data_IF_251951746474
#
_entry.id   IF_251951746474
#
_cell.length_a   1.000
_cell.length_b   1.000
_cell.length_c   1.000
_cell.angle_alpha   90.00
_cell.angle_beta   90.00
_cell.angle_gamma   90.00
#
_symmetry.space_group_name_H-M   'P 1'
#
loop_
_entity.id
_entity.type
_entity.pdbx_description
1 polymer ?
#
# COMPACT_ATOMS: atom_id res chain seq x y z
N UNK A 1 24.29 -32.82 -33.41
CA UNK A 1 23.31 -32.46 -31.91
C UNK A 1 23.11 -33.52 -31.63
N UNK A 2 24.58 -34.03 -29.95
CA UNK A 2 24.11 -35.46 -29.41
C UNK A 2 23.29 -36.09 -28.51
N UNK A 3 22.80 -36.76 -28.56
CA UNK A 3 21.51 -37.33 -28.12
C UNK A 3 21.93 -36.70 -26.03
N UNK A 4 23.39 -36.54 -26.17
CA UNK A 4 23.78 -36.65 -24.35
C UNK A 4 23.53 -35.03 -23.77
N UNK A 5 23.76 -34.06 -25.10
CA UNK A 5 23.34 -32.79 -24.50
C UNK A 5 21.58 -32.09 -24.39
N UNK A 6 20.96 -33.10 -24.97
CA UNK A 6 19.26 -32.85 -24.41
C UNK A 6 19.26 -33.19 -22.77
N UNK A 7 19.92 -34.42 -22.00
CA UNK A 7 19.32 -34.82 -21.15
C UNK A 7 20.18 -33.32 -19.84
N UNK A 8 21.68 -32.77 -19.99
CA UNK A 8 21.46 -31.67 -19.30
C UNK A 8 20.56 -30.40 -19.19
N UNK A 9 20.14 -30.11 -20.15
CA UNK A 9 18.76 -29.21 -20.04
C UNK A 9 17.36 -29.48 -19.50
N UNK A 10 16.76 -30.92 -18.98
CA UNK A 10 16.54 -31.07 -18.38
C UNK A 10 16.42 -31.11 -16.80
N UNK A 11 17.34 -30.82 -16.40
CA UNK A 11 17.90 -31.58 -14.93
C UNK A 11 17.46 -30.27 -13.73
N UNK A 12 17.37 -28.93 -14.54
CA UNK A 12 17.26 -28.02 -13.90
C UNK A 12 15.54 -27.72 -13.75
N UNK A 13 14.77 -27.87 -14.70
CA UNK A 13 13.40 -27.78 -14.72
C UNK A 13 12.77 -28.76 -13.74
N UNK A 14 13.12 -29.82 -13.86
CA UNK A 14 12.25 -30.86 -12.69
C UNK A 14 12.05 -30.75 -11.57
N UNK A 15 13.39 -30.17 -10.81
CA UNK A 15 13.64 -30.42 -9.33
C UNK A 15 12.74 -28.98 -8.90
N UNK A 16 12.71 -28.03 -9.16
CA UNK A 16 11.25 -26.92 -9.08
C UNK A 16 9.69 -27.17 -9.37
N UNK A 17 9.52 -27.96 -9.98
CA UNK A 17 7.92 -28.60 -10.00
C UNK A 17 7.50 -29.87 -9.01
N UNK A 18 9.06 -30.56 -8.68
CA UNK A 18 8.21 -31.58 -7.89
C UNK A 18 8.54 -30.91 -5.94
N UNK A 19 8.74 -29.98 -5.94
CA UNK A 19 8.77 -29.27 -4.82
C UNK A 19 7.51 -28.43 -4.48
N UNK A 20 7.29 -27.80 -5.64
CA UNK A 20 5.34 -27.54 -5.45
C UNK A 20 4.93 -28.14 -5.28
N UNK A 21 4.80 -29.50 -5.94
CA UNK A 21 3.39 -30.60 -5.91
C UNK A 21 2.87 -31.01 -4.65
N UNK A 22 4.41 -31.28 -3.98
CA UNK A 22 4.05 -32.07 -2.52
C UNK A 22 3.80 -31.38 -1.52
N UNK A 23 3.89 -30.22 -1.50
CA UNK A 23 3.36 -29.31 -0.68
C UNK A 23 1.72 -28.58 -0.60
N UNK A 24 1.38 -29.26 -2.01
CA UNK A 24 0.01 -28.77 -2.11
C UNK A 24 -1.02 -29.85 -1.56
N UNK A 25 -0.19 -30.85 -1.66
CA UNK A 25 -1.17 -32.37 -1.17
C UNK A 25 -1.42 -32.61 0.38
N UNK A 26 -0.70 -30.97 1.24
CA UNK A 26 -1.04 -31.83 2.61
C UNK A 26 -2.35 -30.35 3.24
N UNK A 27 -2.65 -29.24 2.45
CA UNK A 27 -3.78 -28.65 2.96
C UNK A 27 -2.92 -27.71 3.40
N UNK A 28 -1.45 -27.66 3.80
CA UNK A 28 -1.16 -26.47 4.70
C UNK A 28 -1.65 -24.87 4.06
N UNK A 29 -2.44 -24.24 5.39
CA UNK A 29 -2.49 -22.72 4.68
C UNK A 29 -0.94 -22.37 4.64
N UNK A 30 -0.22 -22.33 3.63
CA UNK A 30 0.72 -21.09 3.91
C UNK A 30 0.58 -19.50 4.28
N UNK A 31 1.05 -19.38 5.47
CA UNK A 31 1.04 -18.22 5.99
C UNK A 31 2.03 -17.93 7.03
N UNK A 32 2.91 -16.63 7.14
CA UNK A 32 3.78 -16.20 8.18
C UNK A 32 3.47 -16.61 9.56
N UNK A 33 2.31 -16.33 9.64
CA UNK A 33 1.82 -16.56 11.17
C UNK A 33 1.05 -17.48 11.39
N UNK A 34 0.79 -18.78 10.50
CA UNK A 34 -0.59 -19.55 10.55
C UNK A 34 -1.68 -19.65 10.19
N UNK A 35 -1.79 -20.45 10.05
CA UNK A 35 -3.42 -20.90 9.40
C UNK A 35 -4.47 -19.80 9.71
N UNK A 36 -5.54 -19.49 8.65
CA UNK A 36 -6.21 -18.48 9.66
C UNK A 36 -7.55 -19.40 10.38
N UNK A 37 -7.86 -18.91 11.20
CA UNK A 37 -8.88 -19.27 12.03
C UNK A 37 -10.31 -18.94 11.91
N UNK A 38 -11.57 -19.44 12.05
CA UNK A 38 -12.56 -18.79 12.30
C UNK A 38 -12.83 -17.26 12.30
N UNK A 39 -13.69 -16.48 11.74
CA UNK A 39 -14.23 -15.19 11.90
C UNK A 39 -14.51 -15.41 12.93
N UNK A 40 -13.71 -13.86 14.00
CA UNK A 40 -13.90 -13.36 14.96
C UNK A 40 -15.20 -12.63 15.40
N UNK A 41 -15.69 -12.00 15.82
CA UNK A 41 -17.06 -11.25 16.18
C UNK A 41 -16.96 -9.90 15.14
N UNK A 42 -15.82 -9.36 14.22
CA UNK A 42 -15.63 -8.61 13.43
C UNK A 42 -15.80 -9.18 12.00
N UNK A 43 -16.23 -10.23 12.02
CA UNK A 43 -15.91 -10.70 10.69
C UNK A 43 -14.38 -10.89 10.18
N UNK A 44 -13.67 -10.91 11.16
CA UNK A 44 -12.29 -10.88 10.42
C UNK A 44 -11.62 -12.23 11.01
N UNK A 45 -10.94 -13.21 9.95
CA UNK A 45 -9.99 -14.60 10.07
C UNK A 45 -8.67 -13.92 10.12
N UNK A 46 -8.31 -14.25 11.01
CA UNK A 46 -6.55 -14.08 11.86
C UNK A 46 -6.31 -15.44 12.25
N UNK A 47 -4.94 -15.19 11.75
CA UNK A 47 -3.89 -16.41 12.70
C UNK A 47 -4.34 -16.61 14.36
N UNK A 48 -3.78 -17.57 14.76
CA UNK A 48 -3.66 -17.87 16.12
C UNK A 48 -3.00 -16.78 16.70
N UNK A 49 -3.89 -15.60 17.62
CA UNK A 49 -2.80 -14.74 18.74
C UNK A 49 -2.91 -13.54 18.25
N UNK A 50 -3.72 -13.02 17.23
CA UNK A 50 -4.33 -12.22 16.55
C UNK A 50 -5.36 -11.99 17.08
N UNK A 51 -5.90 -10.35 17.01
CA UNK A 51 -7.28 -10.02 17.50
C UNK A 51 -7.40 -8.98 17.08
N UNK A 52 -8.93 -8.57 16.34
CA UNK A 52 -9.16 -7.55 15.87
C UNK A 52 -10.06 -6.87 16.51
N UNK A 53 -10.63 -5.17 16.20
CA UNK A 53 -11.32 -4.02 16.86
C UNK A 53 -11.95 -3.83 15.68
N UNK A 54 -13.21 -3.22 16.01
CA UNK A 54 -13.59 -2.16 15.06
C UNK A 54 -13.04 -0.78 15.95
N UNK A 55 -12.31 0.58 15.00
CA UNK A 55 -11.99 1.77 15.80
C UNK A 55 -13.04 2.92 15.51
N UNK A 56 -13.51 3.03 14.47
CA UNK A 56 -14.55 3.96 13.73
C UNK A 56 -15.70 3.39 12.69
N UNK A 57 -16.90 3.95 12.81
CA UNK A 57 -17.67 3.12 11.66
C UNK A 57 -18.41 4.44 10.53
N UNK A 58 -18.23 4.57 9.53
CA UNK A 58 -18.87 5.67 8.92
C UNK A 58 -20.15 6.33 9.43
N UNK A 59 -20.19 7.56 9.51
CA UNK A 59 -21.59 7.95 10.15
C UNK A 59 -21.85 7.66 11.74
N UNK A 60 -20.81 7.44 12.31
CA UNK A 60 -21.46 7.25 13.68
C UNK A 60 -20.28 8.16 14.52
N UNK A 61 -20.18 8.80 16.00
CA UNK A 61 -19.15 9.17 16.27
C UNK A 61 -18.31 8.24 17.02
N UNK A 62 -16.79 8.56 16.93
CA UNK A 62 -15.56 8.08 17.03
C UNK A 62 -15.36 7.74 18.68
N UNK A 63 -15.55 6.59 19.47
CA UNK A 63 -15.44 6.80 20.48
C UNK A 63 -16.28 7.22 21.57
N UNK A 64 -15.76 8.01 22.64
CA UNK A 64 -16.06 8.64 23.25
C UNK A 64 -16.41 10.30 22.86
N UNK A 65 -15.67 10.69 21.23
CA UNK A 65 -15.70 11.65 20.77
C UNK A 65 -16.90 12.41 20.34
N UNK A 66 -17.16 13.72 19.71
CA UNK A 66 -18.68 13.62 18.93
C UNK A 66 -18.13 13.87 17.36
N UNK A 67 -16.60 13.28 17.34
CA UNK A 67 -16.61 13.72 15.65
C UNK A 67 -17.25 12.17 15.11
N UNK A 68 -17.71 12.11 13.80
CA UNK A 68 -18.35 11.76 13.14
C UNK A 68 -17.51 10.94 12.34
N UNK A 69 -17.23 9.83 12.33
CA UNK A 69 -16.83 9.73 11.07
C UNK A 69 -17.00 9.18 9.70
N UNK A 70 -15.65 9.90 8.98
CA UNK A 70 -16.45 10.27 6.81
C UNK A 70 -17.04 8.90 6.59
N UNK A 71 -17.13 9.10 4.96
CA UNK A 71 -17.57 8.11 4.35
C UNK A 71 -16.68 7.68 3.75
N UNK A 72 -16.40 6.04 3.56
CA UNK A 72 -15.52 5.43 2.00
C UNK A 72 -14.29 5.83 2.62
N UNK A 73 -13.44 5.29 3.93
CA UNK A 73 -12.37 5.53 4.75
C UNK A 73 -11.19 4.62 3.79
N UNK A 74 -10.30 5.61 3.66
CA UNK A 74 -9.26 4.42 2.79
C UNK A 74 -7.66 4.53 3.38
N UNK A 75 -6.85 5.08 2.24
CA UNK A 75 -5.32 5.35 2.94
C UNK A 75 -4.94 5.97 4.00
N UNK A 76 -4.48 5.27 4.50
CA UNK A 76 -3.58 5.89 5.56
C UNK A 76 -2.63 5.80 5.95
N UNK A 77 -2.28 6.16 7.53
CA UNK A 77 -0.83 6.56 7.86
C UNK A 77 -0.61 6.26 9.49
N UNK A 78 0.51 6.33 10.39
CA UNK A 78 0.95 6.66 11.33
C UNK A 78 1.83 7.41 11.91
N UNK A 79 1.58 8.29 12.76
CA UNK A 79 2.35 9.20 13.49
C UNK A 79 3.01 9.07 14.45
N UNK A 80 3.70 9.10 15.29
CA UNK A 80 4.47 9.30 16.21
C UNK A 80 3.81 11.20 16.93
N UNK A 81 3.13 10.70 18.47
CA UNK A 81 2.39 12.30 19.25
C UNK A 81 3.60 12.14 20.57
N UNK A 82 3.20 12.94 21.22
CA UNK A 82 4.25 12.89 22.57
C UNK A 82 3.60 12.00 23.43
N UNK A 83 2.08 12.04 23.12
CA UNK A 83 1.27 10.95 24.15
C UNK A 83 0.71 9.76 23.69
N UNK A 84 1.73 9.44 22.78
CA UNK A 84 1.03 8.07 21.97
C UNK A 84 1.12 8.43 20.53
N UNK A 85 0.31 7.97 19.35
CA UNK A 85 0.17 7.88 17.87
C UNK A 85 -1.31 8.57 17.86
N UNK A 86 -0.66 8.73 16.34
CA UNK A 86 -2.02 9.35 15.56
C UNK A 86 -1.77 8.49 13.77
N UNK A 87 -3.34 7.92 14.13
CA UNK A 87 -3.68 7.33 12.53
C UNK A 87 -4.19 8.28 12.02
N UNK A 88 -4.43 8.67 10.50
CA UNK A 88 -4.93 9.01 9.88
C UNK A 88 -5.07 8.32 8.64
N UNK A 89 -6.77 8.58 8.13
CA UNK A 89 -6.96 7.77 7.13
C UNK A 89 -8.37 9.30 6.26
N UNK A 90 -7.51 8.69 4.73
CA UNK A 90 -8.64 9.69 3.56
C UNK A 90 -10.14 9.00 3.44
N UNK A 91 -10.67 9.98 3.09
CA UNK A 91 -12.32 9.55 2.46
C UNK A 91 -12.37 9.94 1.36
N UNK A 92 -12.49 8.65 0.05
CA UNK A 92 -12.98 8.59 -0.94
C UNK A 92 -13.99 9.03 -1.47
N UNK A 93 -14.65 10.28 -1.28
CA UNK A 93 -15.71 11.05 -1.35
C UNK A 93 -15.43 12.02 -2.23
N UNK A 94 -16.75 12.46 -2.33
CA UNK A 94 -17.09 13.92 -2.63
C UNK A 94 -18.30 14.41 -2.26
N UNK A 95 -17.70 15.62 -0.84
CA UNK A 95 -16.98 16.29 -0.25
C UNK A 95 -15.87 15.05 0.18
N UNK A 96 -14.44 14.91 -0.61
CA UNK A 96 -13.55 14.36 0.58
C UNK A 96 -12.67 14.74 1.84
N UNK A 97 -11.86 14.41 2.01
CA UNK A 97 -10.92 14.62 3.16
C UNK A 97 -9.89 13.69 4.12
N UNK A 98 -9.47 14.34 5.30
CA UNK A 98 -8.75 13.33 5.61
C UNK A 98 -8.93 13.36 6.93
N UNK A 99 -9.00 12.67 8.13
CA UNK A 99 -9.31 12.52 9.52
C UNK A 99 -8.47 11.87 10.00
N UNK A 100 -8.28 12.11 11.64
CA UNK A 100 -7.22 11.64 12.51
C UNK A 100 -7.62 10.87 13.62
N UNK A 101 -7.31 9.91 14.21
CA UNK A 101 -7.62 9.07 15.21
C UNK A 101 -6.33 9.55 16.19
N UNK A 102 -6.47 9.93 17.40
CA UNK A 102 -5.21 10.00 18.39
C UNK A 102 -5.69 8.98 19.36
N UNK A 103 -4.53 7.92 19.71
CA UNK A 103 -4.36 7.17 20.85
C UNK A 103 -3.36 7.68 21.67
N UNK A 104 -3.76 7.19 22.80
CA UNK A 104 -3.02 7.26 23.73
C UNK A 104 -1.80 6.05 24.24
N UNK A 105 -0.72 5.76 25.10
CA UNK A 105 0.25 4.42 24.61
C UNK A 105 -0.32 3.49 25.04
N UNK A 106 -1.60 3.12 25.50
CA UNK A 106 -2.21 1.88 25.74
C UNK A 106 -3.44 1.35 24.38
N UNK A 107 -3.40 2.62 23.70
CA UNK A 107 -4.16 2.60 22.50
C UNK A 107 -5.50 2.65 22.77
N UNK A 108 -5.88 3.28 23.42
CA UNK A 108 -7.10 4.01 23.48
C UNK A 108 -7.42 4.94 22.76
N UNK A 109 -8.72 5.13 22.02
CA UNK A 109 -8.90 6.54 21.53
C UNK A 109 -9.08 8.00 21.87
N UNK A 110 -8.48 8.69 22.09
CA UNK A 110 -8.48 9.86 22.89
C UNK A 110 -9.01 10.87 22.67
N UNK A 111 -8.68 11.45 20.93
CA UNK A 111 -9.73 11.94 20.04
C UNK A 111 -9.77 11.65 18.63
N UNK A 112 -10.55 12.56 17.91
CA UNK A 112 -10.73 12.16 16.36
C UNK A 112 -11.32 13.58 15.99
N UNK A 113 -10.63 14.09 14.74
CA UNK A 113 -10.86 15.50 14.25
C UNK A 113 -10.26 15.08 12.85
N UNK A 114 -11.00 16.19 12.21
CA UNK A 114 -10.37 16.26 10.03
C UNK A 114 -9.15 17.37 10.56
N UNK A 115 -8.41 16.54 9.71
CA UNK A 115 -7.33 17.36 9.26
C UNK A 115 -7.03 17.96 7.27
N UNK A 116 -7.69 17.93 6.81
CA UNK A 116 -8.10 18.29 5.75
C UNK A 116 -9.68 17.89 5.19
N UNK A 117 -10.25 19.05 4.60
CA UNK A 117 -11.71 19.00 4.18
C UNK A 117 -12.01 20.06 3.08
N UNK A 118 -13.15 19.52 2.21
CA UNK A 118 -13.63 20.27 0.82
C UNK A 118 -12.99 19.84 -0.35
N UNK A 119 -11.77 18.54 -0.31
CA UNK A 119 -10.92 17.72 -1.35
C UNK A 119 -12.15 16.68 -2.20
N UNK A 120 -11.62 16.43 -3.13
CA UNK A 120 -12.28 15.13 -3.63
C UNK A 120 -11.85 13.91 -3.92
N UNK A 121 -12.45 12.63 -3.38
CA UNK A 121 -12.04 11.55 -3.31
C UNK A 121 -10.10 11.42 -3.14
N UNK A 122 -10.29 11.55 -1.87
CA UNK A 122 -9.37 11.45 -1.17
C UNK A 122 -8.55 9.46 -1.22
N UNK A 123 -8.12 9.10 -2.04
CA UNK A 123 -7.85 7.79 -2.13
C UNK A 123 -6.46 7.19 -1.11
N UNK A 124 -5.71 6.88 -1.80
CA UNK A 124 -4.16 7.08 -0.90
C UNK A 124 -3.13 7.64 -0.92
N UNK A 125 -1.91 7.86 -0.18
CA UNK A 125 -1.38 9.11 -0.13
C UNK A 125 -0.09 8.87 0.52
N UNK A 126 0.79 9.31 1.44
CA UNK A 126 2.13 8.83 1.81
C UNK A 126 2.70 9.69 3.38
N UNK A 127 3.26 8.98 4.02
CA UNK A 127 3.99 9.81 5.43
C UNK A 127 5.51 10.53 4.82
N UNK A 128 5.56 11.42 5.05
CA UNK A 128 6.99 12.28 5.13
C UNK A 128 7.28 12.43 6.38
N UNK A 129 8.93 12.03 6.03
CA UNK A 129 9.60 11.85 6.69
C UNK A 129 9.93 13.24 7.99
N UNK A 130 9.52 14.25 7.60
CA UNK A 130 9.08 15.67 8.50
C UNK A 130 8.02 15.28 8.89
N UNK A 131 7.06 14.13 9.57
CA UNK A 131 5.65 14.38 9.68
C UNK A 131 4.70 14.81 9.42
N UNK A 132 4.20 14.96 8.18
CA UNK A 132 3.02 15.43 7.18
C UNK A 132 2.53 14.18 6.63
N UNK A 133 1.25 14.01 6.60
CA UNK A 133 0.56 13.24 5.84
C UNK A 133 0.35 13.98 4.30
N UNK A 134 0.65 13.30 3.28
CA UNK A 134 0.42 13.72 1.73
C UNK A 134 -0.69 12.87 1.21
N UNK A 135 -1.89 13.56 1.42
CA UNK A 135 -3.39 12.99 0.42
C UNK A 135 -3.22 13.07 -1.08
N UNK A 136 -3.52 12.26 -1.63
CA UNK A 136 -3.94 12.14 -2.95
C UNK A 136 -5.17 12.75 -3.67
N UNK A 137 -5.66 13.10 -4.18
CA UNK A 137 -7.17 12.92 -4.93
C UNK A 137 -6.86 12.13 -6.34
N UNK A 138 -7.67 11.53 -5.97
CA UNK A 138 -7.51 10.35 -7.20
C UNK A 138 -9.09 11.12 -8.67
N UNK A 139 -9.01 12.11 -9.16
CA UNK A 139 -9.88 12.74 -9.78
C UNK A 139 -8.58 13.01 -11.15
N UNK A 140 -9.13 13.25 -12.41
CA UNK A 140 -8.27 13.47 -13.33
C UNK A 140 -7.41 14.46 -13.37
N UNK A 141 -7.85 16.00 -12.59
CA UNK A 141 -7.24 17.08 -12.13
C UNK A 141 -7.18 16.94 -11.06
N UNK A 142 -6.51 16.02 -10.15
CA UNK A 142 -6.15 15.42 -8.94
C UNK A 142 -4.97 16.03 -8.21
N UNK A 143 -5.02 16.69 -7.20
CA UNK A 143 -3.46 17.53 -6.60
C UNK A 143 -2.96 16.51 -5.39
N UNK A 144 -2.54 16.67 -4.89
CA UNK A 144 -1.78 16.48 -3.49
C UNK A 144 -1.99 17.13 -3.18
N UNK A 145 -2.29 16.67 -1.46
CA UNK A 145 -2.62 18.26 0.12
C UNK A 145 -1.75 17.39 1.08
N UNK A 146 -0.54 18.56 1.16
CA UNK A 146 -0.20 18.28 2.68
C UNK A 146 -0.76 18.69 3.83
N UNK A 147 -0.88 17.58 4.54
CA UNK A 147 -1.97 17.63 5.95
C UNK A 147 -0.77 17.59 7.26
N UNK A 148 -0.95 18.22 8.23
CA UNK A 148 -0.49 18.04 9.49
C UNK A 148 -1.82 17.08 10.33
N UNK A 149 -1.03 16.04 10.95
CA UNK A 149 -1.59 14.82 11.38
C UNK A 149 -1.98 15.35 12.58
N UNK A 150 -1.78 16.20 13.54
CA UNK A 150 -1.71 17.03 14.79
C UNK A 150 -3.02 17.94 14.77
N UNK A 151 -3.60 18.52 12.92
CA UNK A 151 -4.84 19.52 12.85
C UNK A 151 -4.89 20.83 13.57
N UNK A 152 -3.11 21.10 13.90
CA UNK A 152 -2.87 22.47 13.44
C UNK A 152 -2.82 23.82 12.88
N UNK A 153 -2.16 23.20 11.68
CA UNK A 153 -1.94 23.49 10.37
C UNK A 153 -3.19 23.42 9.24
N UNK A 154 -3.31 24.36 8.57
CA UNK A 154 -4.43 24.12 7.70
C UNK A 154 -3.72 22.92 6.29
N UNK A 155 -4.42 21.94 6.16
CA UNK A 155 -3.67 21.66 4.46
C UNK A 155 -3.56 22.06 3.71
N UNK A 156 -2.61 22.14 2.99
CA UNK A 156 -2.03 22.93 2.08
C UNK A 156 -2.11 21.88 0.60
N UNK A 157 -2.42 22.33 -0.45
CA UNK A 157 -2.35 21.71 -2.24
C UNK A 157 -0.75 22.23 -2.15
N UNK A 158 -0.18 20.95 -3.10
CA UNK A 158 1.02 20.97 -3.32
C UNK A 158 1.20 20.52 -4.76
N UNK A 159 0.85 22.00 -6.07
CA UNK A 159 0.23 21.79 -7.20
C UNK A 159 1.96 21.38 -7.67
N UNK A 160 3.23 21.38 -7.28
CA UNK A 160 4.31 21.33 -7.69
C UNK A 160 4.55 19.93 -7.78
N UNK A 161 3.60 18.90 -7.11
CA UNK A 161 3.72 17.36 -7.50
C UNK A 161 2.91 17.24 -8.31
N UNK A 162 2.05 18.00 -9.55
CA UNK A 162 1.19 17.26 -10.46
C UNK A 162 0.03 17.65 -10.72
N UNK A 163 -0.72 17.82 -12.15
CA UNK A 163 -1.91 17.51 -11.96
C UNK A 163 -2.50 16.34 -12.51
N UNK A 164 -2.90 15.43 -11.99
CA UNK A 164 -3.45 13.87 -12.65
C UNK A 164 -4.03 13.50 -11.64
N UNK A 165 -4.51 11.89 -11.75
CA UNK A 165 -5.70 11.13 -11.30
C UNK A 165 -4.03 10.33 -10.17
N UNK A 166 -4.35 11.00 -8.72
CA UNK A 166 -3.26 11.00 -8.03
C UNK A 166 -3.51 9.62 -7.39
N UNK A 167 -2.55 8.67 -6.68
CA UNK A 167 -2.90 7.44 -6.44
C UNK A 167 -2.58 7.50 -4.84
N UNK A 168 -1.06 7.51 -4.97
CA UNK A 168 -0.29 7.44 -3.79
C UNK A 168 0.89 8.29 -4.07
N UNK A 169 1.55 8.32 -2.69
CA UNK A 169 3.19 8.97 -2.69
C UNK A 169 4.21 7.91 -1.76
N UNK A 170 5.44 7.89 -2.35
CA UNK A 170 6.62 7.34 -1.49
C UNK A 170 7.18 8.80 -1.49
N UNK A 171 8.28 8.85 -0.18
CA UNK A 171 9.08 9.62 0.08
C UNK A 171 10.54 9.17 0.52
N UNK A 172 11.47 9.45 -0.81
CA UNK A 172 13.00 8.50 -0.16
C UNK A 172 13.91 9.85 0.75
N UNK A 173 14.03 9.69 1.65
CA UNK A 173 14.77 10.44 2.56
C UNK A 173 16.49 10.48 2.79
N UNK A 174 16.73 9.39 1.44
CA UNK A 174 18.28 9.67 1.26
C UNK A 174 18.40 10.26 -0.18
N UNK A 175 17.62 9.69 -1.33
CA UNK A 175 17.70 10.58 -2.50
C UNK A 175 16.86 11.86 -2.34
N UNK A 176 16.08 12.22 -0.95
CA UNK A 176 15.66 13.76 -1.01
C UNK A 176 14.35 13.62 -2.47
N UNK A 177 13.82 12.52 -2.66
CA UNK A 177 12.79 12.87 -3.63
C UNK A 177 11.28 11.86 -3.45
N UNK A 178 10.11 12.26 -3.87
CA UNK A 178 9.27 11.45 -4.12
C UNK A 178 8.53 11.03 -5.19
N UNK A 179 8.20 10.01 -4.65
CA UNK A 179 7.68 8.75 -6.06
C UNK A 179 5.89 8.73 -5.79
N UNK A 180 5.41 9.14 -7.37
CA UNK A 180 3.78 9.42 -7.72
C UNK A 180 3.12 8.29 -7.84
N UNK A 181 2.31 7.43 -7.68
CA UNK A 181 1.64 6.48 -9.26
C UNK A 181 0.07 7.00 -9.63
N UNK A 182 -0.29 6.67 -10.49
CA UNK A 182 -1.32 7.14 -11.30
C UNK A 182 -2.60 6.39 -11.44
N UNK A 183 -3.39 6.34 -10.73
CA UNK A 183 -4.47 5.28 -11.37
C UNK A 183 -5.29 5.31 -12.60
N UNK A 184 -4.78 4.93 -13.64
CA UNK A 184 -5.00 5.43 -14.80
C UNK A 184 -4.60 3.71 -15.93
N UNK A 185 -5.41 3.13 -16.64
CA UNK A 185 -4.80 2.04 -16.86
C UNK A 185 -3.68 2.58 -18.10
N UNK A 186 -3.03 3.53 -18.62
CA UNK A 186 -1.97 3.98 -19.28
C UNK A 186 -1.35 5.37 -18.22
N UNK A 187 -1.43 4.85 -17.13
CA UNK A 187 -1.23 5.49 -15.75
C UNK A 187 0.71 5.92 -16.05
N UNK A 188 1.47 6.47 -14.90
CA UNK A 188 2.57 6.76 -15.09
C UNK A 188 3.26 6.69 -13.65
N UNK A 189 4.74 6.26 -13.75
CA UNK A 189 5.50 6.22 -12.34
C UNK A 189 6.10 7.85 -12.46
N UNK A 190 6.25 8.98 -11.55
CA UNK A 190 6.66 9.89 -11.63
C UNK A 190 7.62 10.49 -10.52
N UNK A 191 8.53 11.43 -10.88
CA UNK A 191 9.67 11.34 -9.45
C UNK A 191 9.64 13.11 -9.39
N UNK A 192 9.42 13.29 -7.87
CA UNK A 192 9.72 14.76 -7.66
C UNK A 192 10.81 15.09 -6.93
N UNK A 193 11.61 15.93 -7.87
CA UNK A 193 12.76 16.41 -6.77
C UNK A 193 12.82 18.02 -6.41
N UNK A 194 12.22 18.10 -4.81
CA UNK A 194 12.18 19.35 -4.28
C UNK A 194 13.57 20.38 -4.98
N UNK A 195 12.82 21.80 -5.13
CA UNK A 195 14.31 22.47 -5.04
C UNK A 195 14.91 22.70 -3.41
N UNK A 196 14.44 22.96 -2.20
CA UNK A 196 14.63 22.34 -1.28
C UNK A 196 13.80 21.70 -0.53
N UNK A 197 14.71 20.49 0.36
CA UNK A 197 13.97 19.41 1.00
C UNK A 197 12.98 19.66 1.78
N UNK A 198 12.40 18.80 2.20
CA UNK A 198 10.79 18.76 2.91
C UNK A 198 9.68 20.21 2.75
N UNK A 199 10.16 21.17 1.65
CA UNK A 199 9.56 21.94 0.93
C UNK A 199 8.93 21.46 -0.50
N UNK A 200 7.76 21.37 -0.65
CA UNK A 200 6.92 20.88 -1.86
C UNK A 200 6.24 21.92 -2.64
N UNK A 201 6.76 23.22 -2.31
CA UNK A 201 5.84 24.71 -3.42
C UNK A 201 6.93 24.84 -4.60
N UNK A 202 8.05 23.98 -4.74
CA UNK A 202 8.64 23.66 -5.85
C UNK A 202 9.94 23.10 -5.89
N UNK A 203 9.89 22.09 -7.46
CA UNK A 203 10.97 20.69 -7.53
C UNK A 203 11.03 20.87 -8.88
N UNK A 204 11.09 19.78 -9.62
CA UNK A 204 10.88 19.10 -10.82
C UNK A 204 10.23 17.90 -10.54
N UNK A 205 9.11 18.13 -11.38
CA UNK A 205 8.62 16.73 -11.64
C UNK A 205 8.66 15.64 -13.13
N UNK A 206 9.04 14.78 -13.19
CA UNK A 206 9.68 13.64 -14.04
C UNK A 206 8.88 12.78 -14.01
N UNK A 207 9.18 11.58 -15.20
CA UNK A 207 8.03 11.03 -15.30
C UNK A 207 9.08 9.44 -15.57
N UNK A 208 8.73 8.48 -15.69
CA UNK A 208 9.74 7.34 -15.59
C UNK A 208 9.80 7.05 -17.19
N UNK A 209 11.35 6.54 -17.61
CA UNK A 209 11.21 5.52 -19.17
C UNK A 209 11.99 4.35 -18.28
N UNK A 210 11.60 3.11 -18.70
CA UNK A 210 12.25 1.97 -19.21
C UNK A 210 12.85 1.34 -20.17
N UNK A 211 13.65 1.09 -19.96
CA UNK A 211 14.51 0.52 -21.43
C UNK A 211 14.12 -1.17 -21.38
N UNK A 212 14.51 -1.97 -21.92
CA UNK A 212 14.04 -3.58 -22.73
C UNK A 212 15.03 -4.15 -21.60
N UNK A 213 15.92 -3.37 -20.64
CA UNK A 213 16.42 -4.31 -19.45
C UNK A 213 16.04 -4.10 -18.14
N UNK A 214 15.01 -3.43 -18.47
CA UNK A 214 14.16 -3.04 -16.67
C UNK A 214 15.17 -1.76 -16.27
N UNK A 215 15.97 -0.67 -16.48
CA UNK A 215 16.84 0.50 -16.38
C UNK A 215 16.14 1.83 -16.64
N UNK A 216 15.93 1.96 -15.57
CA UNK A 216 14.61 3.64 -15.21
C UNK A 216 15.41 4.45 -15.81
N UNK A 217 15.21 5.47 -16.25
CA UNK A 217 15.19 7.12 -16.64
C UNK A 217 14.67 7.67 -16.45
N UNK A 218 14.52 9.04 -15.45
CA UNK A 218 13.70 10.20 -15.91
C UNK A 218 13.76 11.37 -16.50
N UNK A 219 12.97 11.55 -17.16
CA UNK A 219 12.08 12.76 -18.08
C UNK A 219 11.42 13.81 -17.33
N UNK A 220 11.87 15.15 -17.14
CA UNK A 220 10.99 16.33 -16.55
C UNK A 220 9.92 16.70 -17.19
N UNK A 221 9.00 16.79 -17.13
CA UNK A 221 7.58 17.28 -17.61
C UNK A 221 8.10 18.86 -17.99
N UNK A 222 7.40 19.69 -19.03
CA UNK A 222 7.44 20.56 -19.70
C UNK A 222 6.13 21.28 -18.84
N UNK A 223 5.12 20.72 -18.52
CA UNK A 223 3.72 21.55 -17.73
C UNK A 223 3.73 20.33 -16.80
N UNK A 224 3.55 20.28 -15.38
CA UNK A 224 3.01 19.85 -14.54
C UNK A 224 1.47 19.75 -13.92
N UNK A 225 1.18 21.34 -14.34
CA UNK A 225 0.09 21.79 -13.80
C UNK A 225 -1.06 21.88 -15.02
N UNK A 226 -1.26 20.70 -16.55
CA UNK A 226 -1.80 20.96 -17.44
C UNK A 226 -3.22 21.75 -17.01
N UNK A 227 -3.65 22.76 -18.42
CA UNK A 227 -5.50 23.18 -18.11
C UNK A 227 -6.08 22.46 -18.93
N UNK A 228 -7.30 22.20 -18.87
CA UNK A 228 -8.39 21.39 -19.47
C UNK A 228 -8.13 20.97 -20.96
N UNK A 229 -7.12 22.03 -21.69
CA UNK A 229 -6.70 22.02 -22.74
C UNK A 229 -5.26 21.08 -23.33
N UNK A 230 -4.47 21.54 -22.69
CA UNK A 230 -3.16 20.79 -22.61
C UNK A 230 -2.86 19.31 -22.88
N UNK A 231 -2.06 19.27 -23.15
CA UNK A 231 -1.58 17.85 -23.15
C UNK A 231 -1.14 17.31 -21.37
N UNK A 232 -2.05 16.35 -21.16
CA UNK A 232 -1.97 15.61 -19.19
C UNK A 232 -0.85 15.18 -19.29
N UNK A 233 -0.27 15.31 -18.02
CA UNK A 233 1.14 15.39 -17.17
C UNK A 233 1.61 13.82 -18.24
N UNK A 234 0.56 12.57 -18.06
CA UNK A 234 1.18 11.09 -18.75
C UNK A 234 1.21 11.03 -20.17
N UNK A 235 0.94 11.87 -21.18
CA UNK A 235 1.43 11.91 -22.64
C UNK A 235 2.17 12.92 -23.00
N UNK A 236 2.60 14.17 -21.84
CA UNK A 236 4.20 14.54 -22.33
C UNK A 236 5.24 13.97 -22.62
N UNK A 237 5.67 13.01 -21.93
CA UNK A 237 6.67 12.23 -22.62
C UNK A 237 6.33 10.86 -23.30
N UNK A 238 6.45 10.88 -24.75
CA UNK A 238 5.91 9.62 -25.52
C UNK A 238 6.47 8.55 -25.10
N UNK A 239 7.72 8.24 -24.58
CA UNK A 239 8.31 7.15 -24.24
C UNK A 239 8.30 6.67 -23.37
N UNK A 240 7.91 7.72 -22.62
CA UNK A 240 7.47 7.40 -20.89
C UNK A 240 6.92 5.92 -20.92
N UNK A 241 7.14 4.86 -19.65
CA UNK A 241 6.52 3.90 -19.42
C UNK A 241 5.04 3.99 -19.37
N UNK A 242 3.57 3.13 -19.44
CA UNK A 242 2.81 2.93 -19.00
C UNK A 242 2.25 1.92 -18.04
N UNK A 243 1.79 2.07 -16.45
CA UNK A 243 1.54 1.16 -15.31
C UNK A 243 0.35 1.56 -15.71
N UNK A 244 0.01 -0.09 -15.53
CA UNK A 244 -1.67 -0.51 -16.08
C UNK A 244 -2.39 -0.26 -14.54
N UNK A 245 -2.88 1.24 -14.17
CA UNK A 245 -3.63 0.84 -13.13
C UNK A 245 -2.76 1.49 -11.91
N UNK A 246 -1.96 2.38 -11.49
CA UNK A 246 -1.03 2.53 -10.58
C UNK A 246 -1.60 3.09 -9.36
N UNK A 247 -1.28 2.27 -8.19
CA UNK A 247 -1.76 1.96 -6.60
C UNK A 247 -0.71 1.99 -5.78
N UNK A 248 -0.83 1.85 -4.35
CA UNK A 248 -0.36 2.14 -3.44
C UNK A 248 1.31 1.94 -3.77
N UNK A 249 2.16 3.07 -3.13
CA UNK A 249 3.44 3.01 -3.23
C UNK A 249 4.33 3.57 -1.89
N UNK A 250 5.23 2.44 -1.67
CA UNK A 250 6.02 2.68 -0.67
C UNK A 250 7.57 2.49 -0.60
N UNK A 251 8.25 3.17 0.20
CA UNK A 251 9.75 3.35 0.26
C UNK A 251 10.27 2.45 1.23
N UNK A 252 11.21 1.35 1.03
CA UNK A 252 11.69 1.00 2.12
C UNK A 252 13.10 0.33 1.54
N UNK A 253 14.50 0.90 2.66
CA UNK A 253 15.75 0.28 2.54
C UNK A 253 16.29 0.76 1.11
N UNK A 254 16.16 2.31 0.36
CA UNK A 254 16.36 2.47 -0.33
C UNK A 254 16.07 1.68 -2.08
N UNK A 255 14.77 1.44 -1.74
CA UNK A 255 13.87 1.11 -2.68
C UNK A 255 12.64 1.33 -3.00
N UNK A 256 11.89 1.77 -4.14
CA UNK A 256 10.45 2.06 -4.23
C UNK A 256 9.67 0.45 -4.61
N UNK A 257 8.20 0.09 -3.71
CA UNK A 257 7.30 -0.64 -4.06
C UNK A 257 6.81 0.05 -4.27
N UNK A 258 5.79 -0.72 -5.35
CA UNK A 258 4.22 0.08 -5.91
C UNK A 258 3.33 -0.87 -6.37
N UNK A 259 2.31 -1.13 -6.40
CA UNK A 259 0.89 -1.92 -6.97
C UNK A 259 0.87 -1.31 -8.17
N UNK A 260 0.15 -2.26 -9.03
CA UNK A 260 -0.56 -1.95 -10.53
C UNK A 260 -1.91 -2.55 -10.60
N UNK A 261 -3.32 -2.24 -9.98
CA UNK A 261 -3.99 -3.16 -10.13
C UNK A 261 -4.70 -3.65 -11.45
N UNK A 262 -4.63 -3.14 -12.55
CA UNK A 262 -4.95 -3.67 -13.67
C UNK A 262 -3.99 -4.88 -14.51
N UNK A 263 -3.12 -5.21 -13.88
CA UNK A 263 -2.39 -6.55 -14.15
C UNK A 263 -1.57 -7.75 -12.79
N UNK A 264 -2.13 -6.85 -11.76
CA UNK A 264 -2.20 -8.03 -10.48
C UNK A 264 -0.92 -7.72 -10.27
N UNK A 265 0.14 -6.68 -10.41
CA UNK A 265 1.61 -7.17 -9.54
C UNK A 265 1.91 -5.69 -8.80
N UNK A 266 3.48 -6.10 -7.75
CA UNK A 266 3.79 -5.08 -7.41
C UNK A 266 5.26 -4.93 -8.04
N UNK A 267 5.66 -4.05 -7.98
CA UNK A 267 6.94 -3.66 -8.81
C UNK A 267 7.98 -3.33 -7.55
N UNK A 268 9.38 -3.63 -8.15
CA UNK A 268 10.18 -2.98 -7.39
C UNK A 268 11.27 -2.55 -8.16
N UNK A 269 11.53 -1.23 -7.49
CA UNK A 269 12.56 -0.32 -7.97
C UNK A 269 13.54 -0.08 -7.06
N UNK A 270 14.83 -0.41 -7.54
CA UNK A 270 16.12 -0.45 -6.96
C UNK A 270 17.08 0.84 -7.17
N UNK A 271 16.91 2.18 -6.20
CA UNK A 271 17.12 3.01 -5.95
C UNK A 271 18.89 3.09 -6.80
N UNK A 272 19.98 2.56 -6.16
CA UNK A 272 20.98 2.07 -6.15
C UNK A 272 21.60 2.04 -7.57
N UNK A 273 20.73 1.01 -7.97
CA UNK A 273 20.81 0.40 -9.46
C UNK A 273 19.93 1.24 -10.60
N UNK A 274 18.66 1.95 -9.94
CA UNK A 274 18.17 2.18 -10.94
C UNK A 274 17.19 1.17 -12.01
N UNK A 275 17.57 -0.33 -11.38
CA UNK A 275 16.90 -0.98 -11.71
C UNK A 275 15.56 -1.48 -11.06
N UNK A 276 14.14 -1.55 -12.56
CA UNK A 276 12.72 -2.50 -12.25
C UNK A 276 12.74 -3.45 -12.12
N UNK A 277 11.81 -3.72 -11.30
CA UNK A 277 11.75 -5.47 -11.31
C UNK A 277 10.19 -6.09 -10.93
N UNK A 278 9.70 -6.66 -11.01
CA UNK A 278 8.55 -7.62 -10.68
C UNK A 278 8.91 -8.08 -9.21
N UNK A 279 8.53 -7.83 -8.39
CA UNK A 279 8.13 -8.51 -7.24
C UNK A 279 7.38 -9.88 -6.81
N UNK A 280 6.17 -8.94 -7.40
CA UNK A 280 5.16 -10.11 -6.99
C UNK A 280 4.31 -9.93 -8.46
N UNK A 281 4.11 -10.91 -9.09
CA UNK A 281 2.87 -10.67 -10.56
C UNK A 281 2.01 -12.33 -9.48
N UNK A 282 0.36 -12.07 -9.98
CA UNK A 282 -0.96 -13.13 -9.98
C UNK A 282 -0.38 -14.46 -10.64
N UNK A 283 0.16 -13.50 -12.21
CA UNK A 283 0.21 -14.65 -12.91
C UNK A 283 1.01 -15.69 -13.02
N UNK A 284 2.00 -15.34 -12.08
CA UNK A 284 3.23 -16.01 -11.94
C UNK A 284 3.13 -16.76 -10.61
N UNK A 285 2.52 -16.50 -9.21
CA UNK A 285 2.17 -16.87 -7.98
C UNK A 285 1.62 -17.86 -8.12
N UNK A 286 2.25 -19.23 -7.47
CA UNK A 286 1.85 -20.71 -7.69
C UNK A 286 0.40 -20.68 -6.69
N UNK A 287 0.45 -19.68 -5.41
CA UNK A 287 -0.74 -19.70 -4.64
C UNK A 287 -1.95 -18.83 -5.35
N UNK A 288 -1.46 -17.69 -5.86
CA UNK A 288 -2.30 -16.82 -7.00
C UNK A 288 -3.48 -16.33 -6.20
N UNK A 289 -2.74 -16.10 -5.16
CA UNK A 289 -3.78 -15.38 -3.31
C UNK A 289 -3.85 -14.31 -3.35
N UNK A 290 -3.14 -13.15 -3.70
CA UNK A 290 -3.27 -11.78 -4.11
C UNK A 290 -3.62 -11.51 -5.40
N UNK A 291 -5.26 -10.85 -5.48
CA UNK A 291 -5.59 -10.03 -6.84
C UNK A 291 -6.19 -8.99 -6.15
N UNK A 292 -6.26 -8.12 -7.57
CA UNK A 292 -6.75 -6.47 -7.16
C UNK A 292 -6.04 -5.93 -6.12
N UNK A 293 -4.54 -6.04 -6.55
CA UNK A 293 -3.39 -5.14 -5.58
C UNK A 293 -3.97 -3.88 -5.46
N UNK A 294 -4.05 -3.08 -4.31
CA UNK A 294 -4.01 -1.99 -4.07
C UNK A 294 -3.03 -0.98 -3.31
N UNK A 295 -3.22 -0.76 -1.94
CA UNK A 295 -2.18 -0.40 -1.07
C UNK A 295 -1.41 -0.90 -0.61
N UNK A 296 0.12 -0.35 -0.64
CA UNK A 296 1.38 -0.97 -0.14
C UNK A 296 1.59 -0.54 1.20
N UNK A 297 1.86 -1.65 2.32
CA UNK A 297 3.15 -0.91 3.13
C UNK A 297 4.12 -1.68 3.55
N UNK A 298 4.52 -1.75 4.30
CA UNK A 298 5.81 -2.17 5.06
C UNK A 298 6.10 -2.44 6.41
N UNK A 299 5.68 -3.91 6.93
CA UNK A 299 5.51 -4.49 8.29
C UNK A 299 6.68 -4.12 8.97
N UNK A 300 6.86 -4.68 10.66
CA UNK A 300 7.89 -4.43 11.20
C UNK A 300 9.00 -4.91 10.95
N UNK A 301 8.65 -6.17 10.10
CA UNK A 301 9.84 -7.61 9.61
C UNK A 301 10.45 -6.91 8.04
N UNK A 302 10.07 -5.57 7.52
CA UNK A 302 10.28 -5.40 6.23
C UNK A 302 9.73 -6.29 4.59
N UNK A 303 8.83 -6.98 5.36
CA UNK A 303 7.93 -7.55 4.77
C UNK A 303 7.03 -6.35 3.55
N UNK A 304 6.27 -6.50 2.53
CA UNK A 304 5.31 -6.22 2.07
C UNK A 304 3.97 -6.56 2.42
N UNK A 305 2.99 -5.07 2.72
CA UNK A 305 1.76 -5.88 3.34
C UNK A 305 0.90 -4.77 2.22
N UNK A 306 -0.37 -5.85 1.27
CA UNK A 306 -0.59 -5.44 0.15
C UNK A 306 -2.39 -5.35 0.60
N UNK A 307 -3.33 -4.92 0.31
CA UNK A 307 -3.87 -4.41 0.32
C UNK A 307 -5.06 -4.99 -0.94
N UNK A 308 -6.47 -5.84 -1.00
CA UNK A 308 -7.00 -6.24 -2.11
C UNK A 308 -8.58 -5.00 -2.43
N UNK A 309 -8.44 -4.45 -3.26
CA UNK A 309 -9.68 -4.09 -4.13
C UNK A 309 -10.79 -5.24 -4.63
N UNK A 310 -11.66 -5.57 -3.30
CA UNK A 310 -12.44 -6.88 -3.83
C UNK A 310 -11.93 -8.04 -3.40
N UNK A 311 -12.33 -8.96 -4.60
CA UNK A 311 -12.09 -10.21 -4.13
C UNK A 311 -12.78 -11.18 -3.07
N UNK A 312 -11.55 -11.60 -2.49
CA UNK A 312 -11.69 -12.28 -1.27
C UNK A 312 -11.35 -11.46 -0.11
N UNK A 313 -11.43 -10.20 -0.32
CA UNK A 313 -10.83 -9.32 0.72
C UNK A 313 -9.84 -9.68 2.13
N UNK A 314 -8.61 -9.59 1.37
CA UNK A 314 -7.33 -10.11 2.20
C UNK A 314 -6.59 -9.10 2.34
N UNK A 315 -5.73 -8.98 3.34
CA UNK A 315 -4.25 -8.38 3.75
C UNK A 315 -3.36 -9.43 3.28
N UNK A 316 -2.76 -9.30 2.39
CA UNK A 316 -1.37 -10.60 2.00
C UNK A 316 0.17 -9.38 1.92
N UNK A 317 1.08 -11.04 3.04
CA UNK A 317 2.23 -10.33 2.55
C UNK A 317 2.66 -11.11 1.57
N UNK A 318 3.53 -10.09 1.03
CA UNK A 318 4.50 -10.72 0.00
C UNK A 318 5.96 -10.69 0.37
N UNK A 319 6.36 -11.07 0.36
CA UNK A 319 7.83 -11.78 0.53
C UNK A 319 8.91 -11.52 -0.04
N UNK A 320 10.23 -11.61 0.12
CA UNK A 320 11.07 -11.68 -0.42
C UNK A 320 11.48 -12.24 -1.52
N UNK A 321 10.76 -13.34 -1.90
CA UNK A 321 10.62 -13.95 -2.74
C UNK A 321 9.68 -13.60 -3.74
N UNK A 322 9.07 -13.00 -3.44
CA UNK A 322 7.54 -12.70 -4.39
C UNK A 322 6.50 -13.95 -4.01
N UNK A 323 6.10 -14.29 -3.00
CA UNK A 323 5.09 -14.92 -2.70
C UNK A 323 3.93 -14.33 -1.71
N UNK A 324 2.82 -14.41 -2.63
CA UNK A 324 1.87 -14.13 -1.88
C UNK A 324 1.20 -14.70 -0.99
N UNK A 325 1.41 -14.20 0.71
CA UNK A 325 0.73 -15.10 1.82
C UNK A 325 -0.30 -14.09 2.44
N UNK A 326 -1.69 -15.40 2.34
CA UNK A 326 -2.78 -14.31 3.22
C UNK A 326 -2.42 -14.20 4.95
N UNK A 327 -2.57 -12.87 5.41
CA UNK A 327 -2.28 -12.56 6.92
C UNK A 327 -3.67 -12.74 7.33
N UNK A 328 -4.86 -11.92 6.78
CA UNK A 328 -6.16 -11.82 7.32
C UNK A 328 -7.30 -11.88 5.94
N UNK A 329 -8.48 -12.21 6.37
CA UNK A 329 -9.38 -11.87 5.44
C UNK A 329 -10.38 -11.64 6.02
N UNK A 330 -11.41 -10.77 5.70
CA UNK A 330 -12.82 -9.99 5.71
C UNK A 330 -14.01 -10.45 5.35
N UNK A 331 -14.90 -10.71 6.17
CA UNK A 331 -15.75 -12.09 5.63
C UNK A 331 -17.10 -10.98 5.26
N UNK A 332 -18.08 -11.62 4.72
CA UNK A 332 -19.16 -10.79 4.64
C UNK A 332 -18.94 -9.29 3.97
N UNK A 333 -18.16 -9.05 3.36
CA UNK A 333 -17.95 -7.80 2.63
C UNK A 333 -17.41 -7.45 1.20
N UNK A 334 -18.53 -8.32 0.14
CA UNK A 334 -17.70 -8.97 -1.32
C UNK A 334 -18.01 -8.00 -2.45
N UNK A 335 -18.37 -6.48 -1.72
CA UNK A 335 -18.29 -5.27 -2.58
C UNK A 335 -17.55 -3.91 -2.20
N UNK A 336 -16.66 -4.77 -1.09
CA UNK A 336 -15.81 -3.53 -0.43
C UNK A 336 -14.39 -3.52 -0.94
N UNK A 337 -13.61 -3.03 -0.70
CA UNK A 337 -12.07 -2.92 -0.56
C UNK A 337 -11.41 -2.82 0.45
N UNK A 338 -9.97 -3.51 1.04
CA UNK A 338 -9.16 -3.13 1.75
C UNK A 338 -8.47 -1.66 1.53
N UNK A 339 -8.14 -0.79 2.95
CA UNK A 339 -7.38 0.33 2.40
C UNK A 339 -6.73 0.86 3.69
N UNK A 340 -5.61 1.56 3.21
CA UNK A 340 -4.65 2.42 4.55
C UNK A 340 -4.16 1.41 5.31
N UNK A 341 -3.44 -0.01 5.32
CA UNK A 341 -2.69 -0.87 6.22
C UNK A 341 -1.32 -0.03 6.67
N UNK A 342 -1.24 0.62 8.45
CA UNK A 342 -0.78 1.27 8.45
C UNK A 342 -0.21 0.53 9.76
N UNK A 343 1.08 0.18 10.30
CA UNK A 343 1.52 -0.59 11.47
C UNK A 343 1.81 1.06 12.81
N UNK A 344 1.70 0.90 14.06
CA UNK A 344 1.49 1.74 14.86
C UNK A 344 3.23 1.36 15.39
N UNK A 345 3.86 2.65 16.07
CA UNK A 345 5.04 2.66 16.26
C UNK A 345 5.95 1.38 16.85
N UNK A 346 5.03 0.78 18.00
CA UNK A 346 5.42 -0.52 18.46
C UNK A 346 5.61 -1.35 17.47
N UNK A 347 4.99 -1.26 16.68
CA UNK A 347 4.91 -2.88 14.80
C UNK A 347 4.13 -3.55 15.63
N UNK A 348 3.40 -3.91 17.02
CA UNK A 348 2.34 -4.54 17.44
C UNK A 348 0.90 -3.97 17.32
N UNK A 349 0.53 -2.99 16.44
CA UNK A 349 -0.86 -2.72 15.59
C UNK A 349 -0.64 -2.64 14.46
N UNK A 350 -1.67 -3.23 13.72
CA UNK A 350 -1.78 -2.97 11.80
C UNK A 350 -3.47 -2.37 12.14
N UNK A 351 -3.12 -1.20 11.52
CA UNK A 351 -4.41 -0.37 11.27
C UNK A 351 -4.69 -0.93 9.72
N UNK A 352 -6.34 -0.21 9.17
CA UNK A 352 -6.72 -0.89 8.35
C UNK A 352 -8.30 -0.39 8.16
N UNK A 353 -8.56 -0.16 6.62
CA UNK A 353 -10.17 0.18 6.40
C UNK A 353 -10.65 -0.90 5.83
N UNK A 354 -12.21 -1.51 5.76
CA UNK A 354 -12.83 -1.36 4.83
C UNK A 354 -13.74 -0.71 4.18
N UNK A 355 -13.90 -0.06 3.06
CA UNK A 355 -13.82 1.05 2.47
C UNK A 355 -15.65 1.12 2.41
N UNK A 356 -16.57 0.03 2.22
CA UNK A 356 -17.76 -0.26 2.14
C UNK A 356 -18.60 -1.01 3.05
N UNK A 357 -17.73 -1.45 4.00
CA UNK A 357 -18.75 -2.42 4.96
C UNK A 357 -19.94 -3.29 4.73
N UNK A 358 -20.10 -4.02 5.21
CA UNK A 358 -21.18 -5.17 5.41
C UNK A 358 -22.64 -4.41 5.41
N UNK A 359 -22.82 -3.46 5.34
CA UNK A 359 -23.91 -2.61 5.16
C UNK A 359 -23.61 -1.54 4.52
N UNK A 360 -22.70 -1.20 3.55
CA UNK A 360 -22.10 -0.09 2.56
C UNK A 360 -21.55 0.75 3.28
N UNK A 361 -21.63 0.83 5.12
CA UNK A 361 -20.58 1.84 5.22
C UNK A 361 -19.28 1.61 5.81
N UNK A 362 -18.27 2.22 5.46
CA UNK A 362 -17.09 1.79 5.75
C UNK A 362 -16.78 1.75 7.35
N UNK A 363 -15.51 0.89 7.65
CA UNK A 363 -15.31 0.60 8.79
C UNK A 363 -13.79 0.76 8.79
N UNK A 364 -13.37 0.71 9.80
CA UNK A 364 -11.77 1.35 10.45
C UNK A 364 -11.72 0.05 11.22
N UNK A 365 -10.51 -0.53 11.08
CA UNK A 365 -10.02 -1.87 11.88
C UNK A 365 -8.62 -1.03 12.85
N UNK A 366 -8.39 -2.34 13.86
CA UNK A 366 -7.10 -2.42 14.49
C UNK A 366 -7.12 -4.06 14.62
N UNK A 367 -6.05 -4.29 14.11
CA UNK A 367 -5.74 -5.80 14.37
C UNK A 367 -4.29 -5.86 15.66
N UNK A 368 -4.13 -6.00 16.26
CA UNK A 368 -3.09 -6.65 17.46
C UNK A 368 -3.17 -7.82 17.59
N UNK A 369 -1.24 -8.33 17.43
CA UNK A 369 -0.68 -9.69 17.56
C UNK A 369 0.64 -9.13 17.93
N UNK A 370 1.21 -10.83 17.48
CA UNK A 370 2.30 -10.58 17.39
C UNK A 370 3.52 -10.81 16.07
N UNK A 371 3.29 -9.36 15.18
CA UNK A 371 3.66 -9.32 14.24
C UNK A 371 5.34 -9.16 14.23
N UNK A 372 6.09 -9.41 15.35
CA UNK A 372 7.78 -9.32 15.00
C UNK A 372 7.93 -10.78 15.05
N UNK A 373 7.01 -11.32 15.97
CA UNK A 373 7.59 -13.28 16.17
C UNK A 373 7.12 -13.66 14.86
N UNK A 374 8.30 -14.35 14.31
CA UNK A 374 8.10 -15.91 13.86
C UNK A 374 7.57 -17.09 14.31
N UNK A 375 6.94 -17.82 13.64
CA UNK A 375 6.67 -19.13 14.07
C UNK A 375 7.87 -19.66 13.39
N UNK A 376 9.01 -20.33 13.82
CA UNK A 376 9.65 -20.79 13.34
C UNK A 376 8.92 -22.41 13.27
N UNK A 377 8.76 -22.36 11.82
CA UNK A 377 8.15 -23.89 11.12
C UNK A 377 9.74 -24.93 11.77
N UNK A 378 9.38 -25.81 12.37
CA UNK A 378 10.10 -26.99 12.99
C UNK A 378 9.91 -27.45 11.49
N UNK A 379 11.46 -27.16 10.66
CA UNK A 379 11.83 -28.41 10.34
C UNK A 379 12.46 -29.44 10.96
N UNK A 380 11.67 -30.48 11.12
CA UNK A 380 12.31 -31.84 12.06
C UNK A 380 13.01 -31.90 11.40
N UNK A 381 14.05 -32.15 11.73
CA UNK A 381 15.25 -32.82 11.71
C UNK A 381 14.89 -34.06 11.81
N UNK A 382 13.96 -35.33 10.77
CA UNK A 382 14.34 -36.73 11.47
C UNK A 382 15.74 -36.90 11.30
N UNK A 383 16.24 -36.57 11.90
CA UNK A 383 17.59 -37.10 12.21
C UNK A 383 17.73 -38.76 12.34
N UNK A 384 18.29 -39.38 11.26
CA UNK A 384 18.19 -40.70 10.95
C UNK A 384 19.09 -41.71 12.42
N UNK A 385 18.42 -41.76 13.73
CA UNK A 385 19.27 -43.20 14.02
C UNK A 385 19.54 -44.05 13.10
#
# INVERSE_FOLDING_TARGET
MNRREFLQIGGAFGARVLFGSSLFALGCDLSLYGPLQAPDENGIRLPKGFRSRVLARQGEPVAETAFVWPLAPDGGAVFRDDHGWIYVANSEAVPGGVSALRFDPSGGVVDAYSICAGTRRNCAGGATPWGTWLSCEEVPDGRVFECDPQGVAAAVARPALGLFQHEAVATDPVGRQLYLTEDRPDGRLYRFTPNRWERLDAGVLEVARVDAAGFVTWEALTNPTPGPRDTPTRLQVPASRAFNGGEGIVWSAGKIFFATKGDDRVYELDLATSLLRIRYAAATDPIAQLRGVDNVAVSPRGDLVVAEDGGNMELVFVTREGLGLAFLRVEGQPFSELAGPAFDPSGQRLYFSSQRGPDGRGLTYEVRGPFQALRRHALRDDGAA
#
